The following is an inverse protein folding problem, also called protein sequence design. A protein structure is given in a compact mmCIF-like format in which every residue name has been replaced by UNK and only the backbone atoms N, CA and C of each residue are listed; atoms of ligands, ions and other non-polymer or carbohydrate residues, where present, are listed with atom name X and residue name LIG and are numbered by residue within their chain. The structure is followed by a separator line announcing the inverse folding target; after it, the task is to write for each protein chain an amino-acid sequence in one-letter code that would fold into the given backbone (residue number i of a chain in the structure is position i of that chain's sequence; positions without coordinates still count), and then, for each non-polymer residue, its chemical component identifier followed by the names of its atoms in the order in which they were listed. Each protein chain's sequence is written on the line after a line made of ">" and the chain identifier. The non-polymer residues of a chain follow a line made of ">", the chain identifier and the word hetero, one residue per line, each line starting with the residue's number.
data_IF_861535624221
#
_entry.id   IF_861535624221
#
_cell.length_a   1.000
_cell.length_b   1.000
_cell.length_c   1.000
_cell.angle_alpha   90.00
_cell.angle_beta   90.00
_cell.angle_gamma   90.00
#
_symmetry.space_group_name_H-M   'P 1'
#
loop_
_entity.id
_entity.type
_entity.pdbx_description
1 polymer ?
#
# COMPACT_ATOMS: atom_id res chain seq x y z
N UNK A 1 -29.89 16.74 9.78
CA UNK A 1 -28.89 16.49 9.10
C UNK A 1 -28.09 15.19 8.85
N UNK A 2 -27.89 15.54 7.77
CA UNK A 2 -26.62 13.81 7.45
C UNK A 2 -25.25 14.24 7.03
N UNK A 3 -24.81 13.74 8.27
CA UNK A 3 -23.09 13.84 8.88
C UNK A 3 -22.33 14.00 7.55
N UNK A 4 -21.06 15.24 7.30
CA UNK A 4 -20.84 15.23 6.42
C UNK A 4 -19.82 13.67 5.85
N UNK A 5 -20.13 13.02 5.02
CA UNK A 5 -19.18 12.07 4.30
C UNK A 5 -17.69 12.11 4.54
N UNK A 6 -16.97 11.01 5.29
CA UNK A 6 -15.43 11.62 5.95
C UNK A 6 -14.97 11.87 4.36
N UNK A 7 -13.48 12.81 3.89
CA UNK A 7 -13.31 12.65 2.78
C UNK A 7 -12.11 11.76 2.42
N UNK A 8 -12.28 10.66 1.99
CA UNK A 8 -11.86 9.79 1.17
C UNK A 8 -11.57 10.27 -0.47
N UNK A 9 -11.85 11.66 -0.79
CA UNK A 9 -11.01 12.43 -1.69
C UNK A 9 -9.62 12.82 -1.25
N UNK A 10 -8.63 12.75 -0.20
CA UNK A 10 -7.47 12.93 0.24
C UNK A 10 -7.03 12.07 -0.49
N UNK A 11 -7.02 11.02 0.00
CA UNK A 11 -6.40 9.84 -0.12
C UNK A 11 -5.75 9.67 -1.99
N UNK A 12 -6.11 10.02 -2.94
CA UNK A 12 -6.14 10.05 -4.48
C UNK A 12 -6.25 11.22 -5.12
N UNK A 13 -5.81 12.57 -4.78
CA UNK A 13 -5.46 13.76 -5.64
C UNK A 13 -4.19 13.66 -5.76
N UNK A 14 -4.25 14.47 -7.01
CA UNK A 14 -1.97 14.50 -7.50
C UNK A 14 -1.48 15.27 -6.00
N UNK A 15 -1.02 14.71 -5.04
CA UNK A 15 -0.50 15.30 -3.72
C UNK A 15 0.64 15.54 -3.84
N UNK A 16 1.08 16.69 -3.62
CA UNK A 16 2.66 17.14 -3.65
C UNK A 16 3.37 16.47 -2.45
N UNK A 17 4.10 15.72 -2.89
CA UNK A 17 5.02 14.57 -1.99
C UNK A 17 5.85 15.54 -1.37
N UNK A 18 5.86 15.19 -0.12
CA UNK A 18 6.48 16.31 0.94
C UNK A 18 7.89 15.72 0.64
N UNK A 19 8.60 17.28 0.51
CA UNK A 19 10.24 17.65 -0.14
C UNK A 19 11.39 16.59 0.32
N UNK A 20 11.10 16.29 1.89
CA UNK A 20 11.77 15.82 2.95
C UNK A 20 12.09 13.79 2.46
N UNK A 21 10.65 13.37 1.53
CA UNK A 21 10.85 12.12 1.39
C UNK A 21 11.06 12.11 -0.37
N UNK A 22 11.13 12.84 -1.49
CA UNK A 22 11.37 13.06 -2.32
C UNK A 22 13.32 13.36 -2.34
N UNK A 23 13.71 13.49 -1.63
CA UNK A 23 15.37 14.05 -1.40
C UNK A 23 15.91 12.64 -0.32
N UNK A 24 14.85 12.10 0.01
CA UNK A 24 15.16 10.80 0.80
C UNK A 24 15.39 9.72 -0.33
N UNK A 25 13.88 9.14 -0.91
CA UNK A 25 14.34 8.24 -1.96
C UNK A 25 15.10 8.76 -3.15
N UNK A 26 15.54 10.11 -3.41
CA UNK A 26 15.81 10.19 -4.79
C UNK A 26 17.17 9.67 -4.63
N UNK A 27 18.30 9.65 -2.98
CA UNK A 27 19.12 9.01 -2.85
C UNK A 27 19.52 7.30 -2.63
N UNK A 28 18.53 6.52 -3.41
CA UNK A 28 18.07 5.43 -2.92
C UNK A 28 17.88 4.67 -3.98
N UNK A 29 18.61 3.87 -4.81
CA UNK A 29 18.34 3.04 -6.07
C UNK A 29 17.04 2.46 -6.13
N UNK A 30 16.48 1.72 -5.04
CA UNK A 30 15.47 1.16 -5.63
C UNK A 30 14.20 1.91 -6.09
N UNK A 31 14.16 3.31 -5.69
CA UNK A 31 12.93 4.09 -6.00
C UNK A 31 13.70 4.67 -7.13
N UNK A 32 14.76 4.81 -7.53
CA UNK A 32 14.91 5.65 -8.52
C UNK A 32 14.11 5.43 -9.95
N UNK A 33 13.71 4.18 -10.58
CA UNK A 33 13.24 3.93 -11.61
C UNK A 33 11.85 3.76 -11.31
N UNK A 34 11.16 3.59 -10.31
CA UNK A 34 9.50 4.57 -10.25
C UNK A 34 9.48 6.19 -10.43
N UNK A 35 10.08 6.81 -9.48
CA UNK A 35 10.43 8.36 -9.52
C UNK A 35 10.43 9.16 -10.35
N UNK A 36 11.54 8.56 -11.47
CA UNK A 36 11.51 9.24 -12.67
C UNK A 36 10.99 8.45 -13.77
N UNK A 37 10.20 7.15 -13.49
CA UNK A 37 8.83 7.07 -14.80
C UNK A 37 7.52 8.04 -14.58
N UNK A 38 7.20 8.90 -15.92
CA UNK A 38 6.48 9.39 -15.59
C UNK A 38 4.61 8.49 -15.83
N UNK A 39 4.65 7.47 -15.46
CA UNK A 39 3.45 6.88 -15.67
C UNK A 39 3.45 6.17 -14.11
N UNK A 40 4.32 6.67 -13.38
CA UNK A 40 3.93 6.65 -11.98
C UNK A 40 3.55 8.16 -11.74
N UNK A 41 2.41 7.89 -10.81
CA UNK A 41 2.15 9.56 -10.52
C UNK A 41 1.98 9.25 -8.57
N UNK A 42 2.23 10.20 -7.96
CA UNK A 42 2.52 9.82 -6.41
C UNK A 42 0.60 9.20 -5.94
N UNK A 43 1.24 9.03 -5.15
CA UNK A 43 -0.52 8.94 -3.78
C UNK A 43 0.15 9.25 -2.46
N UNK A 44 -0.77 9.71 -1.67
CA UNK A 44 -1.04 10.07 -0.36
C UNK A 44 -1.22 9.19 0.14
N UNK A 45 -0.64 7.70 1.09
CA UNK A 45 -1.43 6.65 1.31
C UNK A 45 -1.17 6.94 2.85
N UNK A 46 -1.84 6.80 3.85
CA UNK A 46 -1.99 6.43 4.80
C UNK A 46 -0.62 6.24 6.20
N UNK A 47 -0.20 7.88 5.85
CA UNK A 47 0.76 8.91 6.88
C UNK A 47 -0.26 9.29 7.93
N UNK A 48 -1.18 10.04 7.90
CA UNK A 48 -2.36 10.82 8.46
C UNK A 48 -3.42 9.64 9.32
N UNK A 49 -3.54 10.28 10.17
CA UNK A 49 -4.48 9.70 11.23
C UNK A 49 -6.26 10.24 10.59
N UNK A 50 -6.83 9.61 10.51
CA UNK A 50 -8.21 9.58 9.81
C UNK A 50 -9.31 9.48 11.17
N UNK A 51 -10.94 9.93 11.09
CA UNK A 51 -11.85 9.43 11.85
C UNK A 51 -11.66 10.36 13.54
N UNK A 52 -11.32 11.81 13.32
CA UNK A 52 -11.09 12.31 14.40
C UNK A 52 -9.52 12.05 15.37
N UNK A 53 -8.27 11.34 14.67
CA UNK A 53 -7.75 10.75 15.47
C UNK A 53 -7.88 8.89 15.69
N UNK A 54 -8.56 8.66 15.68
CA UNK A 54 -9.47 6.99 15.61
C UNK A 54 -9.03 6.27 14.43
N UNK A 55 -8.93 6.67 12.92
CA UNK A 55 -8.59 5.88 12.08
C UNK A 55 -7.14 5.86 11.44
N UNK A 56 -6.68 4.87 10.98
CA UNK A 56 -5.34 4.66 10.38
C UNK A 56 -4.21 4.93 11.31
N UNK A 57 -4.16 4.84 12.55
CA UNK A 57 -3.69 4.90 13.56
C UNK A 57 -2.54 4.34 14.08
N UNK A 58 -2.49 2.90 13.20
CA UNK A 58 -1.07 1.61 13.01
C UNK A 58 -0.17 2.90 12.19
N UNK A 59 -0.88 2.87 10.68
CA UNK A 59 0.48 3.50 10.02
C UNK A 59 0.92 5.07 10.04
N UNK A 60 -0.25 6.02 10.68
CA UNK A 60 -0.32 7.21 10.76
C UNK A 60 0.46 7.70 12.03
N UNK A 61 0.41 6.56 12.93
CA UNK A 61 0.35 7.18 14.40
C UNK A 61 1.90 5.87 14.69
N UNK A 62 1.55 4.28 15.40
CA UNK A 62 1.96 3.50 15.89
C UNK A 62 3.16 3.27 15.56
N UNK A 63 3.27 3.44 13.93
CA UNK A 63 4.22 3.10 13.23
C UNK A 63 5.39 4.30 11.97
N UNK A 64 4.83 5.38 12.80
CA UNK A 64 5.27 6.72 12.47
C UNK A 64 6.25 7.25 12.91
N UNK A 65 7.33 6.87 13.29
CA UNK A 65 8.13 7.27 13.96
C UNK A 65 10.14 7.11 13.46
N UNK A 66 10.84 7.25 13.32
CA UNK A 66 12.14 7.24 13.07
C UNK A 66 12.72 5.73 13.44
N UNK A 67 12.23 5.31 14.50
CA UNK A 67 12.55 4.00 15.17
C UNK A 67 11.61 2.69 13.93
N UNK A 68 11.14 3.78 13.25
CA UNK A 68 9.36 2.36 13.33
C UNK A 68 9.22 2.32 11.20
N UNK A 69 8.58 3.07 10.70
CA UNK A 69 8.75 3.23 9.38
C UNK A 69 9.15 5.18 9.27
N UNK A 70 10.34 5.54 9.47
CA UNK A 70 10.99 6.78 9.06
C UNK A 70 10.48 7.35 7.52
N UNK A 71 10.56 6.53 6.73
CA UNK A 71 10.38 7.55 5.30
C UNK A 71 9.35 6.09 4.96
N UNK A 72 7.71 6.60 3.83
CA UNK A 72 7.35 6.31 3.22
C UNK A 72 6.66 6.83 1.70
N UNK A 73 6.84 6.52 0.77
CA UNK A 73 6.37 6.88 -0.35
C UNK A 73 5.71 6.31 -1.34
N UNK A 74 4.54 6.55 -1.80
CA UNK A 74 3.76 5.77 -2.55
C UNK A 74 3.52 6.26 -4.13
N UNK A 75 3.56 5.16 -4.93
CA UNK A 75 3.45 5.89 -6.29
C UNK A 75 1.90 4.77 -6.59
N UNK A 76 1.32 5.67 -7.87
CA UNK A 76 0.46 4.29 -8.65
C UNK A 76 0.64 4.84 -9.70
N UNK A 77 0.44 3.59 -10.70
CA UNK A 77 -0.05 3.57 -12.47
C UNK A 77 -0.98 2.81 -12.71
N UNK A 78 -1.70 3.39 -13.46
CA UNK A 78 -3.24 3.45 -13.90
C UNK A 78 -2.68 1.84 -14.98
N UNK A 79 -3.69 1.47 -15.21
CA UNK A 79 -3.27 0.28 -16.67
C UNK A 79 -3.08 0.84 -17.96
N UNK A 80 -2.61 0.61 -19.11
CA UNK A 80 -2.42 0.76 -20.40
C UNK A 80 -2.70 0.24 -21.60
N UNK A 81 -2.27 -0.19 -22.35
CA UNK A 81 -2.46 -1.00 -23.71
C UNK A 81 -0.98 -2.07 -23.43
N UNK A 82 0.28 -1.94 -22.84
CA UNK A 82 1.11 -2.20 -22.34
C UNK A 82 1.07 -3.04 -20.99
N UNK A 83 0.83 -1.83 -19.91
CA UNK A 83 0.82 -2.07 -18.73
C UNK A 83 -0.52 -2.66 -17.77
N UNK A 84 -0.24 -3.44 -16.99
CA UNK A 84 -0.79 -3.50 -15.78
C UNK A 84 -1.02 -2.36 -14.89
N UNK A 85 -2.32 -1.92 -14.35
CA UNK A 85 -2.48 -1.31 -13.14
C UNK A 85 -1.61 -1.52 -11.55
N UNK A 86 -0.99 -1.16 -11.26
CA UNK A 86 0.26 -1.33 -9.77
C UNK A 86 0.33 0.03 -8.96
N UNK A 87 0.55 -0.80 -7.42
CA UNK A 87 0.46 0.61 -6.90
C UNK A 87 2.37 -0.33 -6.45
N UNK A 88 3.19 0.75 -6.02
CA UNK A 88 4.17 0.69 -5.29
C UNK A 88 4.41 1.74 -4.18
N UNK A 89 4.69 1.10 -3.22
CA UNK A 89 5.02 1.66 -1.94
C UNK A 89 6.89 1.63 -1.40
N UNK A 90 7.40 2.33 -1.14
CA UNK A 90 8.80 2.74 -0.59
C UNK A 90 8.90 2.95 0.61
N UNK A 91 9.20 1.93 1.65
CA UNK A 91 9.18 1.73 3.12
C UNK A 91 10.82 1.80 3.91
N UNK A 92 11.18 2.68 4.45
CA UNK A 92 12.43 2.93 5.22
C UNK A 92 12.01 2.64 6.81
N UNK A 93 12.54 1.34 7.17
CA UNK A 93 12.26 0.72 8.27
C UNK A 93 13.42 1.00 8.98
N UNK A 94 13.20 2.07 10.03
CA UNK A 94 14.27 1.68 11.54
C UNK A 94 14.32 0.22 12.13
N UNK A 95 15.10 -0.09 13.59
CA UNK A 95 15.34 -1.38 13.99
C UNK A 95 14.37 -1.50 15.19
N UNK A 96 12.87 -0.51 15.14
CA UNK A 96 12.10 -0.76 16.43
C UNK A 96 10.87 -1.41 15.76
N UNK A 97 11.01 -2.37 14.62
CA UNK A 97 9.80 -3.63 14.35
C UNK A 97 10.19 -4.76 13.99
N UNK A 98 11.70 -5.02 14.93
CA UNK A 98 13.14 -6.38 14.74
C UNK A 98 11.82 -7.38 15.29
N UNK A 99 12.10 -8.56 14.60
CA UNK A 99 11.33 -9.81 16.12
C UNK A 99 12.59 -10.47 16.64
N UNK A 100 13.93 -10.18 15.87
CA UNK A 100 15.21 -10.58 15.95
C UNK A 100 15.78 -9.65 15.86
N UNK A 101 17.45 -9.34 16.42
CA UNK A 101 18.48 -8.87 16.20
C UNK A 101 18.60 -8.61 14.30
N UNK A 102 18.32 -7.27 14.19
CA UNK A 102 18.48 -6.69 12.45
C UNK A 102 17.36 -7.18 11.95
N UNK A 103 16.60 -7.66 12.41
CA UNK A 103 15.29 -8.89 11.43
C UNK A 103 14.08 -8.49 11.59
N UNK A 104 13.30 -7.42 10.20
CA UNK A 104 12.50 -7.04 10.57
C UNK A 104 10.99 -8.50 10.84
N UNK A 105 10.08 -8.12 11.76
CA UNK A 105 9.05 -8.98 12.02
C UNK A 105 8.41 -9.44 10.78
N UNK A 106 8.47 -10.67 10.61
CA UNK A 106 7.79 -11.58 9.49
C UNK A 106 5.95 -10.81 9.38
N UNK A 107 5.22 -10.76 10.53
CA UNK A 107 3.73 -9.97 10.76
C UNK A 107 3.90 -8.64 10.16
N UNK A 108 5.26 -7.47 10.17
CA UNK A 108 5.34 -6.32 9.62
C UNK A 108 4.98 -6.47 8.27
N UNK A 109 6.15 -7.65 7.55
CA UNK A 109 5.87 -7.65 6.43
C UNK A 109 4.64 -7.97 5.82
N UNK A 110 3.98 -8.68 6.40
CA UNK A 110 2.21 -9.07 5.88
C UNK A 110 1.60 -7.92 5.92
N UNK A 111 1.36 -7.32 7.29
CA UNK A 111 0.97 -6.19 7.29
C UNK A 111 0.81 -4.83 6.08
N UNK A 112 2.26 -4.71 5.94
CA UNK A 112 2.65 -3.95 4.84
C UNK A 112 2.11 -4.45 3.18
N UNK A 113 2.23 -6.10 3.10
CA UNK A 113 1.53 -6.55 2.02
C UNK A 113 0.18 -6.06 2.34
N UNK A 114 -0.70 -6.69 3.19
CA UNK A 114 -2.35 -5.83 3.47
C UNK A 114 -2.47 -5.44 2.62
N UNK A 115 -1.78 -4.05 3.67
CA UNK A 115 -1.69 -2.52 3.03
C UNK A 115 -1.64 -2.47 2.00
N UNK A 116 -0.87 -2.61 1.00
CA UNK A 116 -0.55 -2.12 -0.24
C UNK A 116 -1.38 -2.93 -1.30
N UNK A 117 -1.47 -4.24 -1.22
CA UNK A 117 -2.29 -4.95 -1.77
C UNK A 117 -4.05 -3.90 -1.67
N UNK A 118 -4.77 -3.96 -0.22
CA UNK A 118 -5.64 -3.16 -0.32
C UNK A 118 -5.74 -1.54 -0.92
N UNK A 119 -4.79 -1.04 -1.08
CA UNK A 119 -4.22 0.44 -1.75
C UNK A 119 -4.81 -0.34 -3.31
N UNK A 120 -4.35 -1.18 -3.78
CA UNK A 120 -4.37 -1.47 -5.53
C UNK A 120 -6.09 -1.75 -5.57
N UNK A 121 -6.94 -2.31 -5.13
CA UNK A 121 -8.02 -2.62 -5.01
C UNK A 121 -8.71 -1.44 -4.94
N UNK A 122 -8.48 -0.64 -4.36
CA UNK A 122 -9.11 0.68 -3.83
C UNK A 122 -9.39 1.86 -5.58
N UNK A 123 -8.11 1.73 -5.88
CA UNK A 123 -7.89 2.13 -6.98
C UNK A 123 -8.27 1.83 -8.51
N UNK A 124 -8.28 0.37 -8.45
CA UNK A 124 -9.15 -0.43 -9.50
C UNK A 124 -10.02 0.13 -9.83
N UNK A 125 -10.73 -0.01 -8.39
CA UNK A 125 -12.40 0.40 -8.43
C UNK A 125 -12.76 2.03 -8.69
N UNK A 126 -12.18 2.48 -8.41
CA UNK A 126 -11.81 4.14 -8.83
C UNK A 126 -11.81 4.26 -10.38
N UNK A 127 -10.64 3.48 -10.57
CA UNK A 127 -10.84 4.13 -12.27
C UNK A 127 -11.47 3.08 -13.26
N UNK A 128 -12.51 2.18 -12.52
CA UNK A 128 -13.70 1.52 -12.92
C UNK A 128 -15.04 2.52 -12.90
N UNK A 129 -14.99 3.15 -11.51
CA UNK A 129 -15.76 4.25 -12.09
C UNK A 129 -16.98 3.76 -11.22
N UNK A 130 -16.63 2.66 -10.16
CA UNK A 130 -17.38 2.04 -9.42
C UNK A 130 -16.88 1.71 -7.94
N UNK A 131 -16.26 3.13 -7.35
CA UNK A 131 -16.02 3.04 -6.00
C UNK A 131 -17.02 3.22 -5.52
N UNK A 132 -18.27 3.47 -4.77
CA UNK A 132 -19.84 3.71 -4.88
C UNK A 132 -20.05 3.53 -3.51
N UNK A 133 -19.10 3.53 -2.49
CA UNK A 133 -19.38 3.96 -1.15
C UNK A 133 -18.61 2.37 -0.42
N UNK A 134 -18.96 1.25 -1.06
CA UNK A 134 -18.76 0.27 -0.44
C UNK A 134 -17.35 -0.27 -0.25
N UNK A 135 -17.57 -0.62 1.44
CA UNK A 135 -15.83 -0.95 1.92
C UNK A 135 -15.48 -2.10 1.27
N UNK A 136 -14.36 -2.45 1.27
CA UNK A 136 -13.55 -3.53 0.92
C UNK A 136 -13.14 -3.82 1.85
N UNK A 137 -13.19 -5.60 2.13
CA UNK A 137 -12.48 -6.11 3.33
C UNK A 137 -11.28 -7.03 2.80
N UNK A 138 -10.51 -7.36 3.75
CA UNK A 138 -9.44 -8.55 3.04
C UNK A 138 -10.08 -9.92 3.86
N UNK A 139 -10.67 -10.94 3.38
CA UNK A 139 -11.02 -12.33 3.51
C UNK A 139 -9.62 -13.32 3.28
N UNK A 140 -8.60 -13.03 2.65
CA UNK A 140 -7.52 -14.12 2.38
C UNK A 140 -6.66 -13.05 2.28
N UNK A 141 -5.34 -13.70 3.39
CA UNK A 141 -4.18 -13.48 2.53
C UNK A 141 -3.24 -14.53 2.66
N UNK A 142 -2.61 -14.97 2.18
CA UNK A 142 -1.11 -15.73 2.43
C UNK A 142 0.04 -15.43 1.59
N UNK A 143 1.01 -15.53 2.62
CA UNK A 143 1.99 -14.81 2.28
C UNK A 143 3.29 -15.45 2.57
N UNK A 144 4.27 -15.88 1.51
CA UNK A 144 5.58 -16.64 1.21
C UNK A 144 6.61 -15.81 1.48
N UNK A 145 7.78 -16.11 2.55
CA UNK A 145 8.54 -15.46 2.91
C UNK A 145 9.62 -15.93 2.32
N UNK A 146 10.75 -15.35 1.38
CA UNK A 146 11.51 -16.21 0.53
C UNK A 146 12.52 -15.91 1.13
N UNK A 147 13.24 -14.85 1.85
CA UNK A 147 14.85 -13.95 2.25
C UNK A 147 14.73 -13.15 3.63
N UNK A 148 15.10 -13.15 4.59
CA UNK A 148 14.89 -12.00 5.38
C UNK A 148 15.69 -10.50 4.98
N UNK A 149 14.41 -9.37 5.53
CA UNK A 149 14.38 -8.14 5.48
C UNK A 149 15.57 -7.66 6.95
N UNK A 150 16.82 -7.28 6.54
CA UNK A 150 17.72 -7.06 7.35
C UNK A 150 17.39 -5.42 7.76
N UNK A 151 17.35 -5.14 8.98
CA UNK A 151 17.10 -3.69 9.30
C UNK A 151 18.46 -2.95 10.00
N UNK A 152 18.44 -1.65 9.65
CA UNK A 152 17.23 -0.80 8.87
C UNK A 152 17.82 -0.90 7.24
N UNK A 153 16.61 -0.34 6.49
CA UNK A 153 16.58 -0.88 5.27
C UNK A 153 15.70 -0.35 4.07
N UNK A 154 15.88 0.42 2.84
CA UNK A 154 14.58 0.31 2.30
C UNK A 154 14.28 -0.86 1.80
N UNK A 155 12.76 -0.66 1.44
CA UNK A 155 12.61 -2.01 0.45
C UNK A 155 11.06 -1.39 -0.41
N UNK A 156 10.89 -2.04 -1.38
CA UNK A 156 9.42 -1.47 -2.11
C UNK A 156 8.47 -3.06 -1.73
N UNK A 157 7.05 -2.32 -1.13
CA UNK A 157 6.13 -2.94 -1.29
C UNK A 157 5.41 -2.77 -2.91
N UNK A 158 5.00 -3.63 -3.81
CA UNK A 158 4.67 -3.95 -5.09
C UNK A 158 3.41 -4.74 -5.17
N UNK A 159 2.15 -4.19 -5.48
CA UNK A 159 0.93 -5.26 -5.95
C UNK A 159 0.29 -5.07 -6.98
N UNK A 160 -0.29 -5.37 -7.17
CA UNK A 160 -1.49 -5.39 -8.72
C UNK A 160 -2.59 -6.70 -8.34
N UNK A 161 -4.23 -6.47 -9.33
CA UNK A 161 -4.96 -6.99 -9.31
C UNK A 161 -4.82 -7.69 -10.33
N UNK A 162 -4.78 -9.31 -9.77
CA UNK A 162 -4.87 -10.54 -10.76
C UNK A 162 -6.17 -10.90 -11.58
N UNK A 163 -7.08 -10.65 -11.14
CA UNK A 163 -8.68 -10.72 -11.38
C UNK A 163 -9.58 -10.57 -10.50
N UNK A 164 -10.95 -9.59 -10.93
CA UNK A 164 -12.06 -9.41 -10.73
C UNK A 164 -12.97 -10.60 -11.15
N UNK A 165 -14.16 -11.10 -9.99
CA UNK A 165 -14.72 -12.38 -10.15
C UNK A 165 -16.27 -11.54 -9.03
N UNK A 166 -17.13 -12.67 -9.62
CA UNK A 166 -18.28 -12.39 -9.04
C UNK A 166 -19.17 -10.65 -8.97
N UNK A 167 -19.04 -10.38 -10.58
CA UNK A 167 -19.43 -9.10 -10.78
C UNK A 167 -18.72 -8.13 -9.98
N UNK A 168 -17.33 -7.71 -9.66
CA UNK A 168 -16.38 -7.16 -9.11
C UNK A 168 -16.56 -7.68 -7.38
N UNK A 169 -17.54 -8.05 -6.99
CA UNK A 169 -17.15 -8.80 -5.72
C UNK A 169 -16.36 -9.19 -4.88
N UNK A 170 -15.37 -10.12 -5.94
CA UNK A 170 -14.35 -11.07 -5.56
C UNK A 170 -13.51 -10.05 -6.07
N UNK A 171 -12.25 -9.97 -5.69
CA UNK A 171 -10.75 -9.34 -6.29
C UNK A 171 -9.69 -9.83 -5.54
N UNK A 172 -8.81 -10.58 -6.27
CA UNK A 172 -7.73 -11.35 -6.19
C UNK A 172 -6.48 -10.70 -6.71
N UNK A 173 -5.47 -10.31 -5.88
CA UNK A 173 -4.34 -9.20 -6.05
C UNK A 173 -3.26 -9.97 -5.55
N UNK A 174 -2.17 -10.07 -5.97
CA UNK A 174 -0.56 -10.13 -5.69
C UNK A 174 0.22 -8.80 -5.52
N UNK A 175 0.72 -9.51 -4.05
CA UNK A 175 2.47 -8.74 -3.38
C UNK A 175 2.96 -8.96 -3.50
N UNK A 176 4.22 -8.37 -3.86
CA UNK A 176 5.89 -8.58 -3.33
C UNK A 176 6.41 -7.56 -2.41
N UNK A 177 7.33 -8.28 -1.65
CA UNK A 177 8.48 -7.29 -0.96
C UNK A 177 9.60 -7.53 -1.73
N UNK A 178 10.42 -6.36 -2.21
CA UNK A 178 11.38 -6.39 -3.12
C UNK A 178 12.92 -5.39 -2.43
N UNK A 179 13.81 -5.88 -2.90
CA UNK A 179 14.89 -5.10 -2.12
C UNK A 179 15.87 -4.97 -2.55
N UNK A 180 17.72 -4.60 -2.69
CA UNK A 180 18.60 -4.93 -3.77
C UNK A 180 18.79 -3.55 -4.01
N UNK A 181 19.60 -2.88 -4.96
CA UNK A 181 20.20 -2.12 -5.44
C UNK A 181 18.69 -1.37 -6.61
N UNK A 182 18.07 -2.51 -7.42
CA UNK A 182 16.79 -2.06 -8.66
C UNK A 182 15.48 -2.95 -8.23
N UNK A 183 15.27 -3.82 -6.95
CA UNK A 183 14.49 -4.63 -6.63
C UNK A 183 14.25 -5.70 -7.57
N UNK A 184 15.74 -6.05 -7.52
CA UNK A 184 16.08 -7.69 -8.28
C UNK A 184 15.95 -8.66 -6.68
N UNK A 185 15.66 -8.42 -5.33
CA UNK A 185 15.61 -9.21 -4.51
C UNK A 185 13.86 -9.21 -4.37
N UNK A 186 13.72 -10.60 -4.61
CA UNK A 186 12.34 -10.49 -3.67
C UNK A 186 12.60 -11.18 -2.31
N UNK A 187 12.04 -10.59 -0.78
CA UNK A 187 11.97 -11.17 -0.06
C UNK A 187 10.58 -12.06 0.43
N UNK A 188 9.46 -11.16 0.44
CA UNK A 188 8.03 -12.00 0.46
C UNK A 188 7.05 -11.98 -0.73
N UNK A 189 6.28 -12.60 -0.97
CA UNK A 189 5.04 -12.97 -2.00
C UNK A 189 4.06 -12.94 -1.25
N UNK A 190 2.52 -12.41 -1.60
CA UNK A 190 1.26 -12.31 -0.88
C UNK A 190 0.42 -12.93 -3.08
N UNK A 191 -0.62 -13.46 -2.23
CA UNK A 191 -1.76 -13.72 -2.92
C UNK A 191 -2.71 -13.22 -1.78
N UNK A 192 -3.66 -12.81 -2.21
CA UNK A 192 -4.82 -12.31 -1.16
C UNK A 192 -6.29 -11.94 -1.98
N UNK A 193 -6.88 -11.94 -1.31
CA UNK A 193 -8.47 -11.67 -1.60
C UNK A 193 -9.13 -10.51 -1.07
N UNK A 194 -10.08 -9.95 -1.57
CA UNK A 194 -10.49 -8.76 -1.10
C UNK A 194 -12.41 -8.98 -1.62
N UNK A 195 -13.00 -8.85 -0.73
CA UNK A 195 -14.51 -9.36 -0.63
C UNK A 195 -15.43 -7.75 -0.33
N UNK A 196 -15.86 -7.39 -1.57
CA UNK A 196 -16.64 -5.92 -1.54
C UNK A 196 -18.21 -6.34 -0.60
N UNK A 197 -18.16 -5.41 0.46
CA UNK A 197 -19.56 -5.91 1.32
C UNK A 197 -20.85 -5.30 0.52
N UNK A 198 -21.65 -6.34 0.86
CA UNK A 198 -22.98 -5.78 0.38
C UNK A 198 -23.60 -4.76 1.01
N UNK A 199 -24.21 -4.30 0.24
CA UNK A 199 -25.30 -2.99 0.80
C UNK A 199 -25.73 -3.71 1.96
N UNK A 200 -25.98 -2.43 2.98
CA UNK A 200 -26.70 -2.68 4.27
C UNK A 200 -27.88 -2.30 3.47
N UNK A 201 -28.95 -3.56 3.69
CA UNK A 201 -30.20 -3.15 3.67
C UNK A 201 -30.82 -2.15 4.80
N UNK A 202 -31.43 -1.60 4.53
CA UNK A 202 -32.19 -0.78 5.71
C UNK A 202 -33.17 -1.55 6.03
N UNK A 203 -33.22 -1.48 7.08
CA UNK A 203 -34.67 -2.19 8.03
C UNK A 203 -36.02 -1.05 7.46
N UNK A 204 -36.68 -1.60 6.82
CA UNK A 204 -37.74 -0.81 6.87
C UNK A 204 -38.47 -0.89 8.68
#
# INVERSE_FOLDING_TARGET
>A
MAAPKPEQSAVYGNPEIPPEEIKHFSSISISAPTINDPAFKPMYLSRSLTHNGRGHTLMGGTWNTEQTIAHLLSFYRSESSTDRAEVRRFYTFGSGLNAHPDLLHGGVIACVLDSTMGNVVGLAFREMGADGGASMFTAQLNTKYEKPVRTPVTVMARAWVKRIEDGGRKVWVEGVIEGGEKGELTHARAEGLWIRAKPKKEKL
#
